data_IF_303892098870
#
_entry.id   IF_303892098870
#
_cell.length_a   1.000
_cell.length_b   1.000
_cell.length_c   1.000
_cell.angle_alpha   90.00
_cell.angle_beta   90.00
_cell.angle_gamma   90.00
#
_symmetry.space_group_name_H-M   'P 1'
#
loop_
_entity.id
_entity.type
_entity.pdbx_description
1 polymer ?
#
# COMPACT_ATOMS: atom_id res chain seq x y z
N UNK A 1 24.95 41.82 -21.30
CA UNK A 1 24.88 40.50 -21.81
C UNK A 1 24.70 39.80 -20.40
N UNK A 2 23.49 39.20 -19.60
CA UNK A 2 23.30 38.90 -18.22
C UNK A 2 23.16 37.46 -18.43
N UNK A 3 24.42 36.69 -18.29
CA UNK A 3 24.09 35.01 -18.22
C UNK A 3 23.46 34.34 -17.31
N UNK A 4 22.26 34.20 -17.68
CA UNK A 4 21.35 33.45 -17.03
C UNK A 4 21.55 31.87 -16.57
N UNK A 5 22.06 32.04 -15.12
CA UNK A 5 22.56 30.31 -15.23
C UNK A 5 21.37 29.01 -15.19
N UNK A 6 21.76 28.08 -15.11
CA UNK A 6 20.93 26.91 -15.36
C UNK A 6 19.30 27.12 -14.41
N UNK A 7 18.49 27.33 -13.96
CA UNK A 7 17.23 27.67 -13.77
C UNK A 7 17.16 25.97 -12.78
N UNK A 8 17.66 26.16 -11.20
CA UNK A 8 17.60 24.65 -10.65
C UNK A 8 15.72 25.25 -10.47
N UNK A 9 14.53 24.29 -11.51
CA UNK A 9 13.68 24.72 -11.45
C UNK A 9 13.06 23.49 -10.18
N UNK A 10 13.66 22.80 -9.02
CA UNK A 10 12.62 22.15 -8.11
C UNK A 10 13.31 22.98 -6.64
N UNK A 11 12.64 23.30 -6.00
CA UNK A 11 12.73 23.92 -4.54
C UNK A 11 12.87 22.38 -3.81
N UNK A 12 14.40 22.71 -2.52
CA UNK A 12 14.36 21.64 -2.46
C UNK A 12 13.57 21.39 -1.28
N UNK A 13 12.46 20.15 -0.69
CA UNK A 13 11.32 19.60 0.08
C UNK A 13 11.79 20.27 1.02
N UNK A 14 11.60 20.48 2.17
CA UNK A 14 11.62 21.18 3.22
C UNK A 14 10.95 19.80 4.00
N UNK A 15 10.94 18.53 4.11
CA UNK A 15 11.19 17.44 4.97
C UNK A 15 12.34 17.76 6.15
N UNK A 16 12.16 17.51 7.65
CA UNK A 16 13.15 17.47 8.26
C UNK A 16 14.22 16.17 8.00
N UNK A 17 15.76 16.95 8.30
CA UNK A 17 16.53 16.40 8.23
C UNK A 17 16.99 15.41 9.18
N UNK A 18 18.30 14.58 9.09
CA UNK A 18 18.15 13.51 10.24
C UNK A 18 18.70 14.41 12.02
N UNK A 19 19.04 15.66 11.29
CA UNK A 19 19.61 16.47 12.22
C UNK A 19 18.92 17.30 12.45
N UNK A 20 18.26 17.81 12.01
CA UNK A 20 16.43 18.63 12.82
C UNK A 20 15.97 17.74 13.47
N UNK A 21 15.23 16.57 12.72
CA UNK A 21 14.60 15.82 14.00
C UNK A 21 15.42 14.96 15.07
N UNK A 22 16.62 14.70 15.01
CA UNK A 22 17.45 14.42 16.54
C UNK A 22 17.22 15.24 17.22
N UNK A 23 17.59 16.73 16.64
CA UNK A 23 17.30 18.45 18.05
C UNK A 23 15.40 17.89 18.34
N UNK A 24 15.06 17.73 17.81
CA UNK A 24 13.51 18.40 18.17
C UNK A 24 12.82 16.80 19.34
N UNK A 25 13.45 15.78 19.01
CA UNK A 25 13.64 14.51 19.41
C UNK A 25 14.09 14.90 21.00
N UNK A 26 15.27 15.59 21.14
CA UNK A 26 16.47 15.44 22.28
C UNK A 26 15.75 16.72 23.03
N UNK A 27 15.00 17.43 22.78
CA UNK A 27 14.66 18.75 23.36
C UNK A 27 13.22 18.51 23.91
N UNK A 28 12.37 17.22 23.03
CA UNK A 28 10.89 16.78 23.57
C UNK A 28 11.45 15.72 24.87
N UNK A 29 13.05 14.81 24.99
CA UNK A 29 12.66 13.94 26.21
C UNK A 29 13.36 15.02 26.93
N UNK A 30 14.35 15.83 26.71
CA UNK A 30 14.74 16.38 27.86
C UNK A 30 13.51 17.11 28.75
N UNK A 31 12.58 17.38 28.68
CA UNK A 31 11.20 18.03 28.93
C UNK A 31 10.47 16.99 29.46
N UNK A 32 10.52 16.00 29.20
CA UNK A 32 9.63 14.90 29.70
C UNK A 32 9.93 14.63 31.13
N UNK A 33 8.95 14.57 32.12
CA UNK A 33 8.68 14.47 33.53
C UNK A 33 8.70 12.78 33.72
N UNK A 34 7.88 12.02 32.54
CA UNK A 34 8.02 10.47 32.65
C UNK A 34 8.93 9.80 32.77
N UNK A 35 8.77 8.37 33.34
CA UNK A 35 9.87 7.06 33.81
C UNK A 35 10.46 6.95 32.51
N UNK A 36 9.51 6.86 31.35
CA UNK A 36 9.86 6.51 30.14
C UNK A 36 9.41 7.40 28.99
N UNK A 37 9.54 7.69 27.94
CA UNK A 37 9.63 8.91 26.79
C UNK A 37 9.99 7.98 25.64
N UNK A 38 8.72 8.22 25.02
CA UNK A 38 8.96 7.94 23.60
C UNK A 38 8.62 8.96 22.19
N UNK A 39 9.15 9.64 21.51
CA UNK A 39 9.03 10.79 20.65
C UNK A 39 9.23 9.74 19.72
N UNK A 40 7.90 10.28 18.78
CA UNK A 40 7.83 9.99 16.95
C UNK A 40 7.81 11.19 15.90
N UNK A 41 8.16 11.50 15.25
CA UNK A 41 8.67 12.74 14.33
C UNK A 41 7.91 12.36 12.95
N UNK A 42 6.60 12.92 12.47
CA UNK A 42 6.46 12.65 11.18
C UNK A 42 6.26 13.86 10.62
N UNK A 43 7.43 13.96 9.48
CA UNK A 43 7.11 15.58 8.17
C UNK A 43 7.28 15.15 6.94
N UNK A 44 5.90 15.38 6.57
CA UNK A 44 5.64 15.21 5.22
C UNK A 44 5.63 16.31 4.58
N UNK A 45 5.31 16.63 3.19
CA UNK A 45 5.45 17.37 2.26
C UNK A 45 4.58 16.43 0.88
N UNK A 46 3.73 16.90 0.38
CA UNK A 46 3.11 16.50 -0.18
C UNK A 46 2.35 17.52 -1.42
N UNK A 47 2.01 17.56 -3.07
CA UNK A 47 2.06 17.80 -3.81
C UNK A 47 0.77 17.53 -4.74
N UNK A 48 0.02 17.45 -5.15
CA UNK A 48 -1.10 17.01 -5.34
C UNK A 48 -1.77 17.89 -6.80
N UNK A 49 -2.41 16.75 -7.46
CA UNK A 49 -3.23 17.73 -8.97
C UNK A 49 -4.43 16.81 -8.82
N UNK A 50 -5.57 17.27 -9.37
CA UNK A 50 -6.95 16.37 -9.63
C UNK A 50 -7.36 16.99 -10.37
N UNK A 51 -7.77 16.21 -11.42
CA UNK A 51 -8.64 16.68 -12.67
C UNK A 51 -9.78 15.87 -12.96
N UNK A 52 -10.78 16.54 -12.93
CA UNK A 52 -11.95 16.09 -13.69
C UNK A 52 -12.83 16.70 -15.11
N UNK A 53 -13.35 16.02 -15.69
CA UNK A 53 -14.27 16.51 -16.80
C UNK A 53 -13.58 17.26 -17.33
N UNK A 54 -12.26 16.22 -17.57
CA UNK A 54 -11.11 16.77 -18.61
C UNK A 54 -10.67 17.88 -18.39
N UNK A 55 -10.62 18.73 -17.16
CA UNK A 55 -10.21 19.84 -16.40
C UNK A 55 -9.12 19.40 -15.42
N UNK A 56 -8.22 20.43 -14.60
CA UNK A 56 -7.30 20.25 -14.08
C UNK A 56 -8.54 21.08 -13.06
N UNK A 57 -9.28 20.45 -11.30
CA UNK A 57 -10.23 21.03 -10.51
C UNK A 57 -9.30 21.56 -9.72
N UNK A 58 -8.10 20.71 -9.01
CA UNK A 58 -7.66 21.58 -7.74
C UNK A 58 -5.93 21.03 -8.06
N UNK A 59 -5.27 21.65 -7.32
CA UNK A 59 -3.80 21.46 -7.53
C UNK A 59 -3.33 22.35 -6.27
N UNK A 60 -2.27 21.75 -5.30
CA UNK A 60 -2.19 21.96 -4.17
C UNK A 60 -1.07 21.45 -3.47
N UNK A 61 -0.60 21.98 -2.48
CA UNK A 61 1.15 21.71 -1.99
C UNK A 61 0.84 21.81 -0.49
N UNK A 62 1.30 20.81 0.16
CA UNK A 62 1.18 20.58 1.84
C UNK A 62 2.10 20.62 2.54
N UNK A 63 2.47 21.19 3.52
CA UNK A 63 3.56 20.64 4.28
C UNK A 63 3.11 20.47 5.99
N UNK A 64 3.86 19.34 6.51
CA UNK A 64 3.16 19.35 7.78
C UNK A 64 4.34 18.59 8.23
N UNK A 65 4.26 18.65 9.76
CA UNK A 65 5.58 17.96 10.89
C UNK A 65 4.59 18.00 12.46
N UNK A 66 4.72 16.78 12.97
CA UNK A 66 3.69 16.44 13.80
C UNK A 66 4.92 15.69 14.70
N UNK A 67 5.08 16.21 15.48
CA UNK A 67 5.45 15.36 16.99
C UNK A 67 4.28 14.45 17.92
N UNK A 68 5.02 13.41 18.11
CA UNK A 68 3.95 12.81 19.20
C UNK A 68 4.72 12.21 20.79
N UNK A 69 4.58 12.86 21.63
CA UNK A 69 5.37 12.29 22.69
C UNK A 69 4.21 11.27 23.82
N UNK A 70 4.95 9.72 23.33
CA UNK A 70 4.16 9.02 24.44
C UNK A 70 4.83 9.04 25.80
N UNK A 71 4.03 9.29 26.77
CA UNK A 71 4.81 8.88 28.30
C UNK A 71 4.40 7.37 28.52
N UNK A 72 5.83 7.41 29.42
CA UNK A 72 5.08 6.02 30.29
C UNK A 72 5.54 5.71 31.61
N UNK A 73 4.35 5.45 32.47
CA UNK A 73 4.10 5.44 33.99
C UNK A 73 3.74 4.31 34.37
N UNK A 74 4.94 3.13 34.97
CA UNK A 74 4.75 2.14 34.67
C UNK A 74 4.42 1.45 33.57
N UNK A 75 3.27 0.31 33.60
CA UNK A 75 2.62 -0.12 32.41
C UNK A 75 1.44 0.85 31.78
N UNK A 76 1.68 2.01 32.50
CA UNK A 76 0.68 2.48 32.00
C UNK A 76 1.03 3.89 30.74
N UNK A 77 0.70 4.27 29.66
CA UNK A 77 0.53 5.04 28.74
C UNK A 77 -0.08 5.93 27.90
N UNK A 78 0.38 7.15 27.80
CA UNK A 78 -0.62 8.34 27.01
C UNK A 78 0.10 8.37 26.19
N UNK A 79 -0.02 9.50 24.91
CA UNK A 79 0.08 10.00 23.57
C UNK A 79 -0.44 11.32 23.04
N UNK A 80 0.48 12.01 23.84
CA UNK A 80 -0.27 13.88 22.76
C UNK A 80 0.89 14.14 21.62
N UNK A 81 -0.06 14.67 20.61
CA UNK A 81 0.75 15.51 19.51
C UNK A 81 0.37 16.97 19.65
N UNK A 82 1.74 17.19 18.54
CA UNK A 82 1.66 19.03 18.57
C UNK A 82 2.42 18.98 17.44
N UNK A 83 2.18 19.72 16.39
CA UNK A 83 2.85 20.09 15.32
C UNK A 83 3.69 21.61 15.87
N UNK A 84 3.49 21.84 16.90
CA UNK A 84 4.32 23.28 17.37
C UNK A 84 5.82 22.64 17.41
N UNK A 85 6.87 23.11 16.96
CA UNK A 85 8.25 22.67 17.75
C UNK A 85 9.12 23.27 18.32
N UNK A 86 8.88 24.41 19.43
CA UNK A 86 9.17 25.52 20.56
C UNK A 86 9.19 24.67 21.90
N UNK A 87 10.35 24.35 22.80
CA UNK A 87 10.13 23.92 23.73
C UNK A 87 9.49 24.10 24.80
N UNK A 88 8.27 25.45 24.86
CA UNK A 88 7.65 25.74 25.37
C UNK A 88 6.18 23.96 25.40
N UNK A 89 5.87 24.42 23.87
CA UNK A 89 4.93 23.42 23.51
C UNK A 89 5.47 21.82 23.29
N UNK A 90 6.23 21.54 22.93
CA UNK A 90 7.19 20.08 23.48
C UNK A 90 7.11 19.78 25.24
N UNK A 91 7.66 20.74 26.16
CA UNK A 91 7.39 20.45 27.14
C UNK A 91 6.03 20.37 28.05
N UNK A 92 4.72 20.90 27.45
CA UNK A 92 3.14 20.78 27.38
C UNK A 92 2.50 19.61 26.88
N UNK A 93 3.09 18.98 25.91
CA UNK A 93 2.96 18.26 25.30
C UNK A 93 3.14 16.66 26.07
N UNK A 94 4.65 16.65 26.31
CA UNK A 94 5.30 15.84 27.24
C UNK A 94 4.85 15.51 28.81
N UNK A 95 4.45 17.19 29.24
CA UNK A 95 3.40 17.24 31.11
C UNK A 95 2.12 16.10 30.58
N UNK A 96 1.74 17.00 29.46
CA UNK A 96 0.17 16.13 29.77
C UNK A 96 0.15 14.49 29.08
N UNK A 97 1.03 14.05 28.51
CA UNK A 97 0.71 13.06 28.04
C UNK A 97 1.29 12.52 29.45
N UNK A 98 2.26 12.97 30.45
CA UNK A 98 2.14 12.24 31.64
C UNK A 98 1.35 11.76 32.83
N UNK A 99 0.67 13.14 32.68
CA UNK A 99 -0.50 13.48 33.77
C UNK A 99 -1.75 12.70 32.75
N UNK A 100 -2.31 12.23 32.26
CA UNK A 100 -3.26 11.25 31.19
C UNK A 100 -2.39 9.96 31.86
N UNK A 101 -1.38 9.74 31.60
CA UNK A 101 -0.69 8.27 31.57
C UNK A 101 -1.04 7.67 33.02
N UNK A 102 -0.76 8.81 34.05
CA UNK A 102 -1.55 8.14 35.53
C UNK A 102 -2.39 7.76 35.56
N UNK A 103 -3.82 8.37 34.63
CA UNK A 103 -4.81 8.28 34.71
C UNK A 103 -5.23 7.05 34.12
N UNK A 104 -5.07 6.72 33.03
CA UNK A 104 -5.52 5.54 32.55
C UNK A 104 -5.18 4.32 33.02
N UNK A 105 -5.86 2.82 32.56
CA UNK A 105 -5.70 1.66 33.13
C UNK A 105 -4.06 1.10 32.66
N UNK A 106 -3.74 -0.29 33.66
CA UNK A 106 -2.13 -0.21 32.97
C UNK A 106 -2.34 -1.26 32.33
N UNK A 107 -1.94 -1.80 31.00
CA UNK A 107 -1.93 -2.04 30.32
C UNK A 107 -0.68 -3.29 30.20
N UNK A 108 -0.99 -4.66 30.55
CA UNK A 108 0.10 -6.12 31.22
C UNK A 108 0.30 -6.30 30.08
N UNK A 109 0.47 -6.14 28.45
CA UNK A 109 0.86 -6.38 27.23
C UNK A 109 2.23 -5.26 26.83
N UNK A 110 2.41 -4.00 27.82
CA UNK A 110 3.28 -3.19 27.72
C UNK A 110 4.92 -4.02 27.71
N UNK A 111 5.55 -3.42 25.95
CA UNK A 111 6.75 -4.13 26.44
C UNK A 111 7.80 -2.22 26.82
N UNK A 112 8.83 -3.04 27.58
CA UNK A 112 9.62 -1.66 27.97
C UNK A 112 10.52 -1.37 26.27
N UNK A 113 10.95 -0.14 26.43
CA UNK A 113 11.26 1.17 25.64
C UNK A 113 12.69 0.11 25.11
N UNK A 114 13.03 0.38 23.93
CA UNK A 114 14.32 -0.74 23.59
C UNK A 114 15.50 0.72 23.60
N UNK A 115 16.80 -0.11 24.09
CA UNK A 115 18.18 0.69 23.52
C UNK A 115 18.29 1.05 22.26
N UNK A 116 19.28 1.38 21.72
CA UNK A 116 19.67 2.11 20.62
C UNK A 116 19.57 0.35 19.78
N UNK A 117 19.36 0.81 18.64
CA UNK A 117 19.43 -0.05 17.14
C UNK A 117 20.57 -0.12 16.02
N UNK A 118 21.07 -1.06 15.98
CA UNK A 118 21.52 -0.54 14.28
C UNK A 118 20.69 -0.53 13.48
N UNK A 119 21.00 0.56 12.19
CA UNK A 119 19.86 0.60 11.14
C UNK A 119 20.60 0.43 9.83
N UNK A 120 20.09 0.04 8.82
CA UNK A 120 20.87 -0.28 7.68
C UNK A 120 21.05 1.89 7.55
N UNK A 121 22.37 2.01 6.56
CA UNK A 121 22.67 3.33 6.14
C UNK A 121 21.10 4.20 5.92
N UNK A 122 21.58 4.81 6.52
CA UNK A 122 20.14 6.11 5.82
C UNK A 122 20.15 6.31 4.68
N UNK A 123 18.81 5.34 3.56
CA UNK A 123 19.25 5.97 2.34
C UNK A 123 18.93 8.04 1.88
N UNK A 124 20.16 8.49 2.13
CA UNK A 124 20.55 9.90 1.73
C UNK A 124 19.21 9.89 0.00
N UNK A 125 18.41 9.95 -0.19
CA UNK A 125 17.53 10.33 -1.22
C UNK A 125 17.33 11.61 -1.42
N UNK A 126 18.32 12.42 -2.40
CA UNK A 126 17.39 13.92 -2.67
C UNK A 126 15.67 13.87 -3.69
N UNK A 127 14.77 14.33 -2.56
CA UNK A 127 13.50 13.99 -2.84
C UNK A 127 13.26 15.23 -3.16
N UNK A 128 12.86 14.97 -4.55
CA UNK A 128 12.58 16.77 -5.29
C UNK A 128 10.78 16.29 -5.33
N UNK A 129 9.90 17.49 -5.00
CA UNK A 129 8.19 17.06 -5.47
C UNK A 129 8.33 18.18 -7.14
N UNK A 130 7.62 17.42 -8.01
CA UNK A 130 7.25 18.12 -9.24
C UNK A 130 6.59 19.39 -9.12
N UNK A 131 6.85 20.35 -9.48
CA UNK A 131 6.21 21.65 -9.84
C UNK A 131 5.04 21.36 -10.61
N UNK A 132 3.77 22.16 -10.29
CA UNK A 132 2.62 22.63 -10.24
C UNK A 132 2.35 22.48 -11.98
N UNK A 133 3.58 22.84 -12.77
CA UNK A 133 3.24 22.79 -14.42
C UNK A 133 3.70 21.71 -14.67
N UNK A 134 4.68 20.71 -14.28
CA UNK A 134 4.84 19.44 -14.16
C UNK A 134 3.61 18.80 -14.21
N UNK A 135 3.12 18.28 -12.91
CA UNK A 135 1.74 17.74 -12.77
C UNK A 135 0.72 18.33 -13.58
N UNK A 136 0.49 19.25 -14.07
CA UNK A 136 -0.29 19.42 -14.83
C UNK A 136 0.03 19.12 -16.34
N UNK A 137 0.93 19.32 -16.80
CA UNK A 137 1.17 18.18 -18.02
C UNK A 137 1.32 16.82 -18.19
N UNK A 138 1.37 16.30 -17.30
CA UNK A 138 0.99 14.71 -17.00
C UNK A 138 -0.63 14.59 -17.05
N UNK A 139 -1.40 15.14 -16.66
CA UNK A 139 -2.50 15.89 -16.19
C UNK A 139 -2.87 15.82 -17.87
N UNK A 140 -2.46 16.40 -18.72
CA UNK A 140 -2.89 17.01 -19.47
C UNK A 140 -2.77 16.24 -21.12
N UNK A 141 -2.28 15.11 -20.59
CA UNK A 141 -1.86 13.71 -21.87
C UNK A 141 -2.84 12.94 -21.47
N UNK A 142 -3.06 12.48 -20.24
CA UNK A 142 -4.91 12.15 -20.04
C UNK A 142 -6.38 12.54 -20.24
N UNK A 143 -6.19 13.74 -20.32
CA UNK A 143 -7.25 14.61 -20.80
C UNK A 143 -7.42 15.28 -21.91
N UNK A 144 -6.23 15.08 -22.56
CA UNK A 144 -6.60 15.72 -24.17
C UNK A 144 -6.50 14.36 -25.21
N UNK A 145 -6.20 13.21 -24.27
CA UNK A 145 -6.44 11.64 -25.31
C UNK A 145 -7.79 11.51 -25.05
N UNK A 146 -8.43 11.80 -24.09
CA UNK A 146 -9.69 11.20 -23.50
C UNK A 146 -10.79 12.31 -24.24
N UNK A 147 -10.60 13.93 -24.63
CA UNK A 147 -11.35 14.46 -25.21
C UNK A 147 -11.33 14.23 -26.60
N UNK A 148 -10.14 13.87 -27.33
CA UNK A 148 -10.09 13.17 -28.39
C UNK A 148 -10.83 12.23 -28.81
N UNK A 149 -11.04 11.14 -27.63
CA UNK A 149 -11.88 9.91 -28.36
C UNK A 149 -13.36 9.99 -27.42
N UNK A 150 -13.68 11.32 -27.42
CA UNK A 150 -15.23 12.03 -26.50
C UNK A 150 -15.48 11.13 -25.75
N UNK A 151 -14.18 11.26 -24.99
CA UNK A 151 -14.33 10.37 -23.18
C UNK A 151 -14.39 11.65 -22.07
N UNK A 152 -14.59 11.25 -21.17
CA UNK A 152 -14.30 12.20 -19.70
C UNK A 152 -13.07 11.45 -18.88
N UNK A 153 -12.51 11.88 -18.76
CA UNK A 153 -11.44 12.02 -18.14
C UNK A 153 -11.41 12.37 -16.34
N UNK A 154 -11.15 12.14 -15.61
CA UNK A 154 -10.87 11.91 -14.06
C UNK A 154 -9.83 11.39 -13.24
N UNK A 155 -8.94 11.86 -12.49
CA UNK A 155 -7.96 11.30 -11.76
C UNK A 155 -7.28 12.04 -10.95
N UNK A 156 -5.53 11.57 -10.24
CA UNK A 156 -4.83 12.28 -9.55
C UNK A 156 -3.65 11.57 -9.47
N UNK A 157 -2.99 12.97 -9.69
CA UNK A 157 -1.16 13.03 -9.21
C UNK A 157 -1.47 13.40 -7.73
N UNK A 158 -0.65 12.52 -7.13
CA UNK A 158 -0.41 12.36 -5.96
C UNK A 158 1.33 12.47 -5.52
N UNK A 159 2.27 13.62 -5.08
CA UNK A 159 4.09 13.03 -4.72
C UNK A 159 3.83 13.74 -3.12
N UNK A 160 4.66 12.70 -2.47
CA UNK A 160 4.77 12.59 -1.46
C UNK A 160 6.08 12.54 -0.66
N UNK A 161 7.05 13.18 -0.20
CA UNK A 161 8.09 13.03 0.38
C UNK A 161 7.71 13.07 2.16
N UNK A 162 8.50 12.43 2.63
CA UNK A 162 7.76 11.70 4.46
C UNK A 162 9.38 11.72 5.09
N UNK A 163 9.55 12.57 6.04
CA UNK A 163 10.70 11.70 7.18
C UNK A 163 10.50 11.55 8.17
N UNK A 164 10.50 10.05 8.92
CA UNK A 164 10.32 9.38 10.32
C UNK A 164 11.36 9.41 10.54
N UNK A 165 11.30 10.11 12.52
CA UNK A 165 12.30 10.05 13.46
C UNK A 165 11.61 8.86 14.27
N UNK A 166 12.00 8.57 15.56
CA UNK A 166 11.62 7.61 16.68
C UNK A 166 12.86 7.86 17.51
N UNK A 167 12.69 8.39 18.46
CA UNK A 167 13.90 8.35 19.50
C UNK A 167 12.62 8.07 21.24
N UNK A 168 13.60 7.45 21.98
CA UNK A 168 13.25 7.28 23.42
C UNK A 168 13.98 7.52 24.30
N UNK A 169 13.90 7.55 25.56
CA UNK A 169 14.56 7.64 26.60
C UNK A 169 15.69 6.71 27.29
N UNK A 170 15.85 5.83 26.70
CA UNK A 170 16.88 4.58 26.73
C UNK A 170 18.07 4.81 25.71
N UNK A 171 18.16 5.87 24.87
CA UNK A 171 18.73 6.28 23.75
C UNK A 171 18.57 6.10 22.73
N UNK A 172 17.82 5.58 22.19
CA UNK A 172 17.33 4.98 20.84
C UNK A 172 17.00 6.31 19.74
N UNK A 173 17.65 6.22 18.78
CA UNK A 173 17.45 7.29 18.09
C UNK A 173 17.38 6.44 16.27
N UNK A 174 16.34 6.17 15.86
CA UNK A 174 16.20 5.82 14.01
C UNK A 174 15.93 7.26 13.32
N UNK A 175 15.99 7.02 12.17
CA UNK A 175 15.52 8.01 11.40
C UNK A 175 15.43 7.47 9.92
N UNK A 176 14.64 8.14 9.19
CA UNK A 176 14.26 7.31 7.67
C UNK A 176 13.55 8.14 6.69
N UNK A 177 14.02 8.03 5.63
CA UNK A 177 13.33 9.40 4.45
C UNK A 177 12.50 8.28 3.43
N UNK A 178 11.45 8.76 2.87
CA UNK A 178 10.69 7.76 1.71
C UNK A 178 10.00 8.98 0.83
N UNK A 179 9.91 8.63 -0.55
CA UNK A 179 9.37 9.32 -1.42
C UNK A 179 8.51 8.54 -2.29
N UNK A 180 7.32 8.70 -2.67
CA UNK A 180 6.22 8.14 -3.57
C UNK A 180 5.61 9.00 -4.49
N UNK A 181 5.41 8.23 -6.01
CA UNK A 181 4.54 9.07 -6.44
C UNK A 181 3.83 8.63 -7.44
N UNK A 182 2.16 8.61 -7.53
CA UNK A 182 0.98 7.84 -8.11
C UNK A 182 0.82 8.71 -8.54
N UNK A 183 0.52 8.18 -9.74
CA UNK A 183 -1.08 8.92 -10.97
C UNK A 183 -1.98 7.57 -11.26
N UNK A 184 -3.41 8.16 -11.31
CA UNK A 184 -4.21 7.35 -11.62
C UNK A 184 -5.36 8.11 -12.17
N UNK A 185 -5.87 7.51 -13.46
CA UNK A 185 -6.77 8.10 -14.37
C UNK A 185 -7.92 6.87 -14.93
N UNK A 186 -8.79 7.12 -13.88
CA UNK A 186 -10.30 6.79 -14.57
C UNK A 186 -10.54 7.82 -16.07
N UNK A 187 -11.18 6.77 -17.07
CA UNK A 187 -11.56 7.23 -18.06
C UNK A 187 -13.19 6.68 -18.42
N UNK A 188 -13.94 7.48 -18.83
CA UNK A 188 -15.64 6.92 -19.02
C UNK A 188 -15.70 7.60 -19.92
N UNK A 189 -17.11 6.68 -20.84
CA UNK A 189 -18.05 6.96 -22.01
C UNK A 189 -19.07 8.24 -20.81
N UNK A 190 -19.48 9.05 -22.22
CA UNK A 190 -20.54 10.21 -21.65
C UNK A 190 -22.05 9.57 -21.47
N UNK A 191 -21.79 8.43 -21.88
CA UNK A 191 -23.44 7.47 -21.59
C UNK A 191 -23.14 6.35 -20.33
N UNK A 192 -22.23 6.57 -19.61
CA UNK A 192 -21.70 5.64 -18.43
C UNK A 192 -21.79 4.47 -18.32
N UNK A 193 -21.47 3.93 -19.91
CA UNK A 193 -21.52 2.31 -19.88
C UNK A 193 -19.74 1.70 -20.12
N UNK A 194 -19.22 3.03 -20.20
CA UNK A 194 -17.77 2.16 -20.74
C UNK A 194 -16.99 2.89 -19.47
N UNK A 195 -16.03 2.31 -19.15
CA UNK A 195 -15.13 2.48 -17.80
C UNK A 195 -13.78 1.99 -18.06
N UNK A 196 -12.58 2.84 -17.92
CA UNK A 196 -11.35 2.16 -18.26
C UNK A 196 -10.62 2.90 -16.99
N UNK A 197 -9.25 2.23 -16.33
CA UNK A 197 -8.85 2.71 -15.42
C UNK A 197 -7.08 1.94 -15.48
N UNK A 198 -6.76 3.05 -15.17
CA UNK A 198 -4.77 2.63 -15.08
C UNK A 198 -4.05 3.51 -13.94
N UNK A 199 -2.96 3.19 -13.90
CA UNK A 199 -2.61 3.67 -12.67
C UNK A 199 -0.82 3.40 -12.81
N UNK A 200 -0.22 4.27 -12.72
CA UNK A 200 1.52 4.34 -12.75
C UNK A 200 2.31 5.01 -11.51
N UNK A 201 3.08 4.10 -10.52
CA UNK A 201 3.40 4.58 -9.40
C UNK A 201 4.91 4.44 -9.48
N UNK A 202 5.61 5.36 -8.58
CA UNK A 202 7.06 5.70 -8.75
C UNK A 202 7.50 6.26 -7.39
N UNK A 203 8.88 6.23 -7.14
CA UNK A 203 9.68 6.70 -5.97
C UNK A 203 9.89 8.59 -6.58
N UNK A 204 10.01 8.80 -7.66
CA UNK A 204 10.22 10.00 -8.28
C UNK A 204 8.96 10.28 -9.53
N UNK A 205 8.88 11.51 -9.79
CA UNK A 205 8.19 11.98 -10.84
C UNK A 205 8.89 11.20 -12.51
N UNK A 206 10.09 11.02 -12.25
CA UNK A 206 10.21 10.83 -13.56
C UNK A 206 9.82 8.66 -13.92
N UNK A 207 9.06 8.64 -12.96
CA UNK A 207 9.13 6.74 -12.83
C UNK A 207 7.76 6.79 -13.09
N UNK A 208 7.02 7.89 -13.24
CA UNK A 208 5.54 7.98 -14.16
C UNK A 208 5.11 8.01 -15.55
N UNK A 209 4.72 7.19 -16.23
CA UNK A 209 4.59 6.99 -17.44
C UNK A 209 3.25 7.49 -17.48
N UNK A 210 2.96 8.78 -17.88
CA UNK A 210 1.81 9.71 -17.93
C UNK A 210 1.00 9.05 -19.00
N UNK A 211 1.99 8.75 -20.53
CA UNK A 211 1.61 8.41 -21.88
C UNK A 211 0.95 6.85 -21.60
N UNK A 212 1.33 5.62 -20.71
CA UNK A 212 0.42 4.79 -20.51
C UNK A 212 -0.34 4.60 -19.77
N UNK A 213 -0.74 5.33 -19.13
CA UNK A 213 -1.34 5.68 -18.17
C UNK A 213 -2.70 6.28 -18.62
N UNK A 214 -2.51 7.30 -19.72
CA UNK A 214 -3.51 7.72 -20.62
C UNK A 214 -3.91 6.87 -21.65
N UNK A 215 -3.38 6.01 -22.35
CA UNK A 215 -3.28 5.44 -23.68
C UNK A 215 -4.49 3.90 -22.88
N UNK A 216 -4.13 3.39 -21.60
CA UNK A 216 -4.18 1.88 -21.34
C UNK A 216 -5.75 2.75 -20.58
N UNK A 217 -5.93 3.43 -19.95
CA UNK A 217 -7.27 4.54 -19.18
C UNK A 217 -8.77 4.17 -20.74
N UNK A 218 -8.18 5.34 -21.60
CA UNK A 218 -8.99 5.59 -22.88
C UNK A 218 -9.22 4.14 -23.55
N UNK A 219 -8.18 3.08 -23.46
CA UNK A 219 -8.47 1.90 -24.31
C UNK A 219 -9.25 1.56 -23.59
N UNK A 220 -9.38 1.38 -22.39
CA UNK A 220 -10.81 -0.32 -21.84
C UNK A 220 -11.62 0.96 -21.93
N UNK A 221 -11.69 2.15 -21.49
CA UNK A 221 -13.01 2.73 -21.75
C UNK A 221 -13.97 2.08 -23.08
N UNK A 222 -13.01 2.78 -24.10
CA UNK A 222 -13.65 2.39 -25.52
C UNK A 222 -14.02 1.33 -25.71
N UNK A 223 -13.18 0.16 -25.27
CA UNK A 223 -13.59 -1.80 -25.09
C UNK A 223 -14.35 -2.23 -24.26
N UNK A 224 -15.13 -1.16 -23.05
CA UNK A 224 -16.00 -1.65 -22.07
C UNK A 224 -17.04 -1.31 -22.57
N UNK A 225 -17.44 -0.20 -23.26
CA UNK A 225 -18.57 0.19 -23.62
C UNK A 225 -19.94 -0.96 -23.91
N UNK A 226 -21.15 -0.66 -23.31
CA UNK A 226 -22.24 -1.42 -23.75
C UNK A 226 -22.17 -2.82 -23.62
N UNK A 227 -21.50 -2.91 -21.78
CA UNK A 227 -21.18 -4.00 -22.07
C UNK A 227 -22.59 -5.52 -21.27
N UNK A 228 -22.38 -6.56 -21.97
CA UNK A 228 -23.11 -7.37 -22.04
C UNK A 228 -23.61 -8.56 -20.62
N UNK A 229 -24.74 -8.71 -19.94
CA UNK A 229 -24.73 -9.30 -19.29
C UNK A 229 -24.41 -11.10 -19.48
N UNK A 230 -23.41 -11.31 -18.48
CA UNK A 230 -23.73 -12.96 -18.53
C UNK A 230 -24.04 -13.69 -17.47
N UNK A 231 -24.22 -14.93 -17.05
CA UNK A 231 -24.86 -15.86 -15.91
C UNK A 231 -23.50 -15.89 -14.85
N UNK A 232 -23.35 -15.31 -13.40
CA UNK A 232 -23.04 -15.56 -12.46
C UNK A 232 -21.98 -17.07 -12.50
N UNK A 233 -21.33 -16.64 -11.57
CA UNK A 233 -20.60 -18.64 -11.72
C UNK A 233 -19.16 -18.42 -11.41
N UNK A 234 -18.71 -19.83 -11.71
CA UNK A 234 -16.93 -20.16 -12.10
C UNK A 234 -16.78 -19.75 -12.86
N UNK A 235 -15.68 -18.59 -13.21
CA UNK A 235 -15.06 -18.79 -14.19
C UNK A 235 -13.24 -18.94 -14.32
N UNK A 236 -12.74 -19.09 -15.40
CA UNK A 236 -11.24 -19.25 -15.72
C UNK A 236 -11.11 -17.64 -15.71
N UNK A 237 -10.51 -17.29 -14.64
CA UNK A 237 -10.56 -15.90 -14.50
C UNK A 237 -8.49 -15.24 -14.95
N UNK A 238 -8.65 -14.02 -15.68
CA UNK A 238 -7.32 -13.77 -16.17
C UNK A 238 -7.31 -12.38 -15.17
N UNK A 239 -6.36 -12.37 -13.73
CA UNK A 239 -6.50 -10.85 -12.81
C UNK A 239 -5.07 -10.30 -13.65
N UNK A 240 -5.41 -9.27 -13.90
CA UNK A 240 -4.41 -8.11 -13.95
C UNK A 240 -3.98 -7.90 -13.00
N UNK A 241 -2.47 -7.18 -12.97
CA UNK A 241 -1.57 -7.01 -11.48
C UNK A 241 -2.35 -6.07 -10.65
N UNK A 242 -3.18 -5.21 -10.75
CA UNK A 242 -3.68 -4.35 -9.45
C UNK A 242 -4.97 -4.89 -9.21
N UNK A 243 -5.77 -6.26 -10.04
CA UNK A 243 -6.82 -7.32 -9.43
C UNK A 243 -5.79 -8.03 -8.14
N UNK A 244 -4.62 -8.63 -8.63
CA UNK A 244 -3.89 -9.55 -7.85
C UNK A 244 -3.82 -8.73 -6.54
N UNK A 245 -3.04 -7.66 -6.70
CA UNK A 245 -2.66 -6.71 -5.48
C UNK A 245 -3.63 -6.61 -4.32
N UNK A 246 -4.99 -6.40 -5.00
CA UNK A 246 -6.12 -5.80 -4.20
C UNK A 246 -6.37 -7.35 -3.19
N UNK A 247 -5.90 -8.18 -3.51
CA UNK A 247 -6.68 -9.48 -2.60
C UNK A 247 -5.41 -9.80 -1.95
N UNK A 248 -4.30 -10.26 -2.92
CA UNK A 248 -3.03 -10.74 -2.54
C UNK A 248 -2.59 -9.99 -0.96
N UNK A 249 -2.13 -8.77 -1.22
CA UNK A 249 -1.66 -8.24 0.37
C UNK A 249 -2.83 -9.04 1.67
N UNK A 250 -4.31 -9.27 1.56
CA UNK A 250 -5.02 -9.51 2.67
C UNK A 250 -4.64 -10.82 3.04
N UNK A 251 -3.95 -11.60 2.32
CA UNK A 251 -3.14 -12.71 2.67
C UNK A 251 -2.31 -12.48 3.85
N UNK A 252 -1.50 -11.36 3.56
CA UNK A 252 -0.63 -10.80 4.53
C UNK A 252 -0.81 -10.38 6.06
N UNK A 253 -2.13 -9.23 5.60
CA UNK A 253 -2.94 -8.68 6.61
C UNK A 253 -3.22 -9.72 7.53
N UNK A 254 -3.82 -10.87 6.77
CA UNK A 254 -4.23 -12.24 7.95
C UNK A 254 -3.19 -12.56 8.61
N UNK A 255 -2.08 -12.54 8.12
CA UNK A 255 -0.89 -13.90 8.81
C UNK A 255 -0.52 -12.72 10.46
N UNK A 256 -0.89 -12.69 10.92
CA UNK A 256 -0.80 -12.26 12.49
C UNK A 256 -0.61 -13.70 13.78
N UNK A 257 0.75 -13.50 13.92
CA UNK A 257 0.93 -14.58 14.66
C UNK A 257 -0.26 -15.31 15.86
N UNK A 258 -0.56 -13.72 16.63
CA UNK A 258 -1.38 -13.94 18.05
C UNK A 258 -2.87 -14.72 17.56
N UNK A 259 -3.23 -13.77 16.39
CA UNK A 259 -4.80 -14.44 16.08
C UNK A 259 -4.76 -16.11 15.38
N UNK A 260 -3.76 -16.61 14.77
CA UNK A 260 -3.20 -17.73 14.26
C UNK A 260 -3.07 -18.42 15.48
N UNK A 261 -2.74 -18.26 16.63
CA UNK A 261 -2.41 -19.31 17.62
C UNK A 261 -3.64 -19.33 18.53
N UNK A 262 -4.73 -17.78 18.42
CA UNK A 262 -5.30 -18.16 19.36
C UNK A 262 -7.17 -18.92 18.39
N UNK A 263 -6.97 -19.25 17.30
CA UNK A 263 -7.85 -20.43 17.11
C UNK A 263 -8.64 -19.07 15.93
N UNK A 264 -8.18 -17.72 15.89
CA UNK A 264 -9.01 -16.15 15.42
C UNK A 264 -8.80 -16.24 13.60
N UNK A 265 -8.11 -16.80 12.99
CA UNK A 265 -7.53 -16.67 11.69
C UNK A 265 -7.25 -18.11 10.56
N UNK A 266 -7.56 -17.49 9.79
CA UNK A 266 -7.15 -18.98 8.57
C UNK A 266 -5.72 -19.37 8.44
N UNK A 267 -4.83 -18.97 9.20
CA UNK A 267 -3.50 -19.55 9.71
C UNK A 267 -3.84 -20.10 11.14
N UNK A 268 -4.77 -20.43 11.60
CA UNK A 268 -4.61 -21.21 12.83
C UNK A 268 -4.81 -23.24 12.48
N UNK A 269 -4.30 -23.62 13.07
CA UNK A 269 -4.10 -25.41 12.91
C UNK A 269 -5.47 -25.76 13.75
N UNK A 270 -6.42 -26.56 13.04
CA UNK A 270 -7.32 -27.40 13.79
C UNK A 270 -6.53 -28.05 15.09
N UNK A 271 -6.90 -27.96 16.02
CA UNK A 271 -6.52 -29.13 17.38
C UNK A 271 -5.56 -28.44 18.32
N UNK A 272 -5.12 -26.72 17.94
CA UNK A 272 -4.38 -25.75 18.43
C UNK A 272 -2.81 -25.25 17.48
N UNK A 273 -2.36 -24.16 17.68
CA UNK A 273 -1.12 -23.66 17.33
C UNK A 273 -1.22 -22.76 15.71
N UNK A 274 -0.80 -22.89 14.92
CA UNK A 274 -0.56 -22.24 13.85
C UNK A 274 0.00 -23.41 12.48
N UNK A 275 -0.16 -22.91 11.00
CA UNK A 275 0.11 -23.11 10.01
C UNK A 275 1.45 -23.16 9.67
N UNK A 276 2.96 -22.39 10.49
CA UNK A 276 3.77 -22.00 9.98
C UNK A 276 4.04 -23.53 9.97
N UNK A 277 4.99 -23.65 8.50
CA UNK A 277 5.63 -24.83 8.06
C UNK A 277 4.94 -25.96 7.01
N UNK A 278 3.49 -25.60 7.38
CA UNK A 278 1.98 -25.99 5.92
C UNK A 278 2.39 -25.71 4.64
N UNK A 279 1.68 -26.05 4.08
CA UNK A 279 1.50 -25.69 2.27
C UNK A 279 -0.05 -25.30 2.60
N UNK A 280 0.21 -24.33 2.21
CA UNK A 280 -1.34 -23.33 1.79
C UNK A 280 -2.13 -22.82 0.80
N UNK A 281 -1.00 -22.83 0.07
CA UNK A 281 -0.96 -22.52 -1.57
C UNK A 281 -0.25 -23.01 -2.72
N UNK A 282 -0.74 -22.87 -3.98
CA UNK A 282 0.16 -23.67 -5.05
C UNK A 282 1.53 -22.83 -5.06
N UNK A 283 2.75 -24.05 -5.23
CA UNK A 283 3.94 -24.15 -5.42
C UNK A 283 4.84 -22.82 -5.77
N UNK A 284 3.87 -22.50 -6.86
CA UNK A 284 4.68 -21.29 -7.61
C UNK A 284 4.35 -20.48 -6.83
N UNK A 285 3.44 -19.66 -6.00
CA UNK A 285 3.55 -18.79 -5.13
C UNK A 285 3.97 -18.57 -3.79
N UNK A 286 5.48 -17.42 -4.39
CA UNK A 286 6.56 -17.01 -3.46
C UNK A 286 5.90 -15.42 -2.84
N UNK A 287 5.55 -15.02 -1.35
CA UNK A 287 5.57 -13.84 -1.16
C UNK A 287 6.31 -12.98 0.17
N UNK A 288 7.09 -12.31 -0.71
CA UNK A 288 8.47 -11.92 0.26
C UNK A 288 7.69 -10.17 0.78
N UNK A 289 8.13 -9.70 1.79
CA UNK A 289 8.30 -8.26 1.67
C UNK A 289 9.72 -7.79 1.96
N UNK A 290 10.45 -7.30 1.40
CA UNK A 290 12.14 -6.75 0.98
C UNK A 290 12.13 -4.80 1.26
N UNK A 291 12.67 -4.54 2.42
CA UNK A 291 13.05 -3.66 2.74
C UNK A 291 13.73 -2.71 1.84
N UNK A 292 14.59 -3.66 1.49
CA UNK A 292 15.95 -3.39 1.13
C UNK A 292 15.52 -3.21 -1.02
N UNK A 293 14.15 -3.97 -0.92
CA UNK A 293 13.55 -4.11 -2.59
C UNK A 293 13.43 -1.99 -2.78
N UNK A 294 14.30 -1.83 -4.12
CA UNK A 294 14.50 -0.61 -4.46
C UNK A 294 13.73 -0.77 -5.78
N UNK A 295 12.76 0.52 -6.05
CA UNK A 295 12.13 1.48 -5.48
C UNK A 295 11.64 1.37 -4.37
N UNK A 296 12.04 0.81 -3.26
CA UNK A 296 11.13 0.26 -1.78
C UNK A 296 10.58 1.74 -1.20
N UNK A 297 8.78 1.71 -0.71
CA UNK A 297 9.13 2.73 -0.15
C UNK A 297 8.98 2.98 1.55
N UNK A 298 9.07 1.49 2.02
CA UNK A 298 9.21 1.12 3.13
C UNK A 298 10.45 1.59 3.83
N UNK A 299 9.88 2.52 5.39
CA UNK A 299 10.84 3.11 6.02
C UNK A 299 11.79 1.87 6.86
N UNK A 300 12.98 2.37 7.96
CA UNK A 300 13.73 1.65 7.96
C UNK A 300 13.55 1.22 9.42
N UNK A 301 12.80 1.41 9.89
CA UNK A 301 12.37 0.78 11.41
C UNK A 301 10.96 0.68 11.31
N UNK A 302 10.65 -0.33 12.30
CA UNK A 302 9.02 -0.59 12.98
C UNK A 302 8.62 0.52 13.99
N UNK A 303 7.29 0.36 14.48
CA UNK A 303 6.94 1.91 15.44
C UNK A 303 7.26 1.39 16.67
N UNK A 304 7.93 0.36 17.37
CA UNK A 304 8.42 -0.07 18.46
C UNK A 304 10.14 0.60 17.70
N UNK A 305 10.97 0.45 16.66
CA UNK A 305 12.48 1.30 16.78
C UNK A 305 12.85 -0.11 16.14
N UNK A 306 12.43 -0.92 15.95
CA UNK A 306 13.33 -2.30 15.59
C UNK A 306 13.37 -2.07 13.86
N UNK A 307 14.97 -2.07 13.79
CA UNK A 307 14.91 -2.19 12.02
C UNK A 307 14.17 -3.16 11.43
N UNK A 308 13.98 -2.45 10.17
CA UNK A 308 13.11 -4.12 9.36
C UNK A 308 14.16 -4.50 8.95
N UNK A 309 12.98 -6.23 8.25
CA UNK A 309 14.34 -6.85 7.68
C UNK A 309 13.43 -7.58 6.37
N UNK A 310 14.28 -8.12 5.84
CA UNK A 310 13.47 -9.19 4.42
C UNK A 310 12.62 -10.29 5.32
N UNK A 311 11.26 -10.47 4.86
CA UNK A 311 10.57 -11.29 5.45
C UNK A 311 10.44 -12.31 4.26
N UNK A 312 10.37 -13.47 4.44
CA UNK A 312 9.82 -14.36 3.96
C UNK A 312 8.12 -15.17 4.24
N UNK A 313 7.13 -14.72 3.48
CA UNK A 313 5.96 -14.67 4.25
C UNK A 313 5.35 -16.34 4.02
N UNK A 314 5.34 -16.65 2.79
CA UNK A 314 4.98 -17.71 1.81
C UNK A 314 6.20 -18.00 0.96
N UNK A 315 6.48 -19.87 1.10
CA UNK A 315 8.20 -20.11 -0.36
C UNK A 315 7.74 -21.46 -0.94
N UNK A 316 6.73 -20.95 -2.14
CA UNK A 316 6.65 -22.35 -2.61
C UNK A 316 5.55 -22.84 -1.72
N UNK A 317 4.36 -22.06 -1.93
CA UNK A 317 3.19 -22.24 -1.63
C UNK A 317 2.99 -22.92 0.20
N UNK A 318 4.29 -22.91 1.10
CA UNK A 318 4.14 -22.84 2.30
C UNK A 318 4.50 -21.64 3.31
N UNK A 319 4.24 -21.81 3.94
CA UNK A 319 4.13 -20.67 5.30
C UNK A 319 5.30 -20.74 5.86
N UNK A 320 6.02 -19.68 6.31
CA UNK A 320 7.64 -19.33 6.72
C UNK A 320 7.35 -18.58 7.71
N UNK A 321 7.02 -17.85 7.43
CA UNK A 321 6.68 -16.42 8.65
C UNK A 321 5.33 -16.50 9.33
N UNK A 322 4.40 -15.99 10.38
CA UNK A 322 3.66 -14.84 10.50
C UNK A 322 3.98 -14.06 11.66
N UNK A 323 3.35 -13.14 11.67
CA UNK A 323 3.65 -11.73 11.81
C UNK A 323 3.84 -11.69 13.74
N UNK A 324 4.78 -11.83 14.54
CA UNK A 324 4.81 -11.85 15.69
C UNK A 324 5.43 -10.18 16.24
N UNK A 325 4.03 -9.76 17.05
CA UNK A 325 4.84 -8.19 17.61
C UNK A 325 5.39 -8.81 18.93
N UNK A 326 6.18 -7.80 19.28
CA UNK A 326 7.09 -7.85 20.46
C UNK A 326 6.84 -8.55 21.48
N UNK A 327 5.24 -8.08 22.29
CA UNK A 327 4.90 -8.81 23.31
C UNK A 327 4.29 -10.72 22.82
N UNK A 328 4.08 -10.86 21.67
CA UNK A 328 3.51 -12.01 21.61
C UNK A 328 4.76 -13.19 21.15
N UNK A 329 5.76 -12.28 20.69
CA UNK A 329 7.16 -12.98 20.44
C UNK A 329 7.73 -13.51 21.36
N UNK A 330 7.80 -12.58 22.66
CA UNK A 330 8.28 -12.84 23.64
C UNK A 330 7.34 -14.24 24.66
N UNK A 331 6.28 -14.24 24.93
CA UNK A 331 5.01 -14.68 25.00
C UNK A 331 5.31 -16.53 24.39
N UNK A 332 5.69 -16.44 23.30
CA UNK A 332 5.77 -17.46 22.76
C UNK A 332 7.59 -17.92 22.10
N UNK A 333 8.00 -17.34 23.25
CA UNK A 333 9.69 -17.77 22.71
C UNK A 333 10.41 -17.43 21.99
N UNK A 334 10.05 -16.50 20.46
CA UNK A 334 10.48 -16.49 19.28
C UNK A 334 10.79 -15.21 18.97
N UNK A 335 11.82 -14.43 18.03
CA UNK A 335 11.70 -13.59 17.72
C UNK A 335 10.94 -12.62 17.11
N UNK A 336 10.50 -11.34 17.43
CA UNK A 336 10.01 -10.62 16.78
C UNK A 336 10.07 -10.28 15.07
N UNK A 337 8.50 -10.29 14.33
CA UNK A 337 8.98 -10.05 12.63
C UNK A 337 9.21 -8.55 12.60
N UNK A 338 10.19 -8.43 11.89
CA UNK A 338 10.58 -6.82 11.85
C UNK A 338 9.96 -6.44 10.17
N UNK A 339 8.72 -6.22 10.69
CA UNK A 339 8.13 -5.23 9.26
C UNK A 339 7.57 -4.20 9.35
N UNK A 340 7.19 -3.25 8.45
CA UNK A 340 6.41 -1.98 8.68
C UNK A 340 4.97 -2.12 8.80
N UNK A 341 4.88 -1.37 9.76
CA UNK A 341 2.69 -1.31 10.32
C UNK A 341 2.14 -0.70 9.40
N UNK A 342 0.62 -1.47 9.40
CA UNK A 342 -0.04 -1.26 8.19
C UNK A 342 -0.82 -2.65 7.66
N UNK A 343 -1.97 -2.55 7.58
CA UNK A 343 -2.65 -3.98 6.90
C UNK A 343 -2.01 -4.07 5.06
N UNK A 344 -1.29 -5.40 5.44
CA UNK A 344 -0.31 -5.80 4.79
C UNK A 344 0.72 -5.05 4.75
N UNK A 345 1.96 -5.82 4.46
CA UNK A 345 3.56 -5.39 4.84
C UNK A 345 3.64 -4.34 3.00
N UNK A 346 3.99 -2.80 3.80
CA UNK A 346 4.35 -2.16 2.78
C UNK A 346 5.34 -3.17 1.78
N UNK A 347 5.95 -2.21 0.56
CA UNK A 347 6.94 -3.45 -0.56
C UNK A 347 6.90 -5.18 -0.26
N UNK A 348 5.41 -5.34 0.12
CA UNK A 348 4.61 -6.44 -0.59
C UNK A 348 5.10 -7.10 -2.32
N UNK A 349 6.33 -8.21 -2.29
CA UNK A 349 6.02 -8.89 -3.55
C UNK A 349 5.59 -10.55 -3.93
N UNK A 350 4.93 -10.56 -4.68
CA UNK A 350 4.76 -11.59 -5.42
C UNK A 350 5.77 -11.99 -6.41
N UNK A 351 6.52 -13.28 -6.38
CA UNK A 351 7.59 -13.55 -7.19
C UNK A 351 6.97 -13.97 -8.33
N UNK A 352 7.14 -13.54 -9.53
CA UNK A 352 6.01 -14.11 -10.96
C UNK A 352 6.14 -15.01 -11.90
N UNK A 353 6.01 -15.37 -12.67
CA UNK A 353 6.53 -16.29 -14.18
C UNK A 353 6.94 -15.26 -15.51
N UNK A 354 6.35 -15.51 -16.41
CA UNK A 354 7.25 -15.23 -17.50
C UNK A 354 5.88 -15.45 -18.54
N UNK A 355 4.48 -15.86 -18.07
CA UNK A 355 3.78 -15.92 -19.68
C UNK A 355 2.50 -14.58 -19.47
N UNK A 356 3.07 -13.68 -20.59
CA UNK A 356 1.95 -13.13 -20.60
C UNK A 356 0.75 -12.73 -20.68
N UNK A 357 -0.01 -11.73 -20.31
CA UNK A 357 -1.31 -11.22 -20.45
C UNK A 357 -1.82 -12.08 -21.80
N UNK A 358 -1.59 -11.26 -22.66
CA UNK A 358 -2.02 -11.60 -24.48
C UNK A 358 -2.04 -13.30 -24.45
N UNK A 359 -0.71 -13.83 -23.87
CA UNK A 359 -0.50 -15.96 -24.41
C UNK A 359 -1.66 -16.14 -23.21
N UNK A 360 -1.88 -15.78 -21.73
CA UNK A 360 -2.59 -16.47 -20.78
C UNK A 360 -4.04 -16.00 -21.74
N UNK A 361 -4.72 -14.62 -22.49
CA UNK A 361 -5.65 -15.05 -23.35
C UNK A 361 -5.62 -15.63 -24.45
N UNK A 362 -4.68 -15.82 -25.44
CA UNK A 362 -4.64 -16.86 -26.38
C UNK A 362 -5.14 -18.28 -25.88
N UNK A 363 -4.63 -18.64 -24.57
CA UNK A 363 -4.45 -19.73 -24.35
C UNK A 363 -6.47 -20.24 -23.32
N UNK A 364 -6.95 -19.49 -23.12
CA UNK A 364 -8.28 -19.43 -22.66
C UNK A 364 -9.38 -19.76 -23.77
N UNK A 365 -9.86 -20.39 -23.54
CA UNK A 365 -11.47 -21.09 -24.44
C UNK A 365 -12.39 -20.30 -23.65
N UNK A 366 -12.71 -20.12 -22.73
CA UNK A 366 -13.79 -19.48 -22.00
C UNK A 366 -13.23 -18.88 -20.60
N UNK A 367 -13.75 -17.89 -20.47
CA UNK A 367 -13.11 -16.78 -19.21
C UNK A 367 -13.32 -15.44 -19.27
N UNK A 368 -12.98 -14.65 -18.22
CA UNK A 368 -13.10 -13.33 -17.80
C UNK A 368 -11.69 -12.46 -17.05
N UNK A 369 -11.86 -11.63 -18.17
CA UNK A 369 -10.54 -10.69 -17.85
C UNK A 369 -10.92 -10.06 -16.67
N UNK A 370 -10.29 -9.45 -15.59
CA UNK A 370 -10.32 -8.23 -14.73
C UNK A 370 -9.30 -7.33 -14.42
N UNK A 371 -9.89 -5.87 -14.69
CA UNK A 371 -8.46 -4.80 -14.38
C UNK A 371 -8.37 -4.96 -12.86
N UNK A 372 -9.47 -4.54 -12.12
CA UNK A 372 -9.45 -4.41 -10.67
C UNK A 372 -10.71 -4.73 -10.03
N UNK A 373 -10.03 -4.74 -8.38
CA UNK A 373 -11.84 -4.81 -7.97
C UNK A 373 -11.43 -3.84 -7.01
N UNK A 374 -12.96 -3.29 -6.11
CA UNK A 374 -13.26 -2.47 -5.49
C UNK A 374 -14.34 -2.72 -4.65
N UNK A 375 -14.80 -2.19 -3.61
CA UNK A 375 -15.49 -2.33 -2.66
C UNK A 375 -15.18 -3.10 -1.76
N UNK A 376 -13.46 -3.65 -1.57
CA UNK A 376 -13.75 -5.02 -1.12
C UNK A 376 -13.89 -5.02 0.65
N UNK A 377 -14.52 -6.03 0.87
CA UNK A 377 -15.32 -6.43 2.82
C UNK A 377 -14.96 -7.77 3.07
N UNK A 378 -14.39 -7.65 4.50
CA UNK A 378 -13.95 -8.95 4.74
C UNK A 378 -15.71 -9.91 5.10
N UNK A 379 -15.31 -10.58 4.75
CA UNK A 379 -16.44 -11.86 5.36
C UNK A 379 -16.66 -13.04 6.65
N UNK A 380 -15.16 -13.48 6.14
CA UNK A 380 -15.06 -14.58 7.16
C UNK A 380 -13.43 -14.15 7.20
N UNK A 381 -12.81 -14.04 8.11
CA UNK A 381 -11.30 -14.46 8.70
C UNK A 381 -10.46 -15.90 8.60
N UNK A 382 -11.77 -16.84 8.89
CA UNK A 382 -10.82 -18.21 8.96
C UNK A 382 -10.96 -18.78 7.90
N UNK A 383 -11.03 -18.55 6.93
CA UNK A 383 -11.19 -18.61 5.22
C UNK A 383 -10.44 -17.68 4.63
N UNK A 384 -10.65 -16.04 4.99
CA UNK A 384 -10.22 -15.18 4.40
C UNK A 384 -10.95 -15.23 3.28
N UNK A 385 -12.03 -14.85 3.53
CA UNK A 385 -13.05 -15.14 2.64
C UNK A 385 -13.34 -13.23 2.34
N UNK A 386 -13.57 -12.66 1.00
CA UNK A 386 -14.03 -11.27 0.86
C UNK A 386 -15.14 -11.55 -0.07
N UNK A 387 -15.72 -10.50 0.12
CA UNK A 387 -16.56 -9.19 -1.06
C UNK A 387 -16.49 -8.32 -1.36
N UNK A 388 -16.97 -8.33 -2.85
CA UNK A 388 -15.81 -7.07 -3.62
C UNK A 388 -16.65 -7.31 -5.20
N UNK A 389 -16.39 -5.96 -5.96
CA UNK A 389 -16.71 -5.78 -6.76
C UNK A 389 -15.93 -6.36 -8.22
N UNK A 390 -15.64 -6.15 -9.58
CA UNK A 390 -14.84 -5.81 -10.16
C UNK A 390 -15.05 -4.56 -10.83
N UNK A 391 -14.44 -4.04 -11.40
CA UNK A 391 -14.56 -2.26 -11.89
C UNK A 391 -13.57 -1.82 -12.76
N UNK A 392 -13.70 -1.06 -13.64
CA UNK A 392 -13.31 -0.30 -14.59
C UNK A 392 -12.37 -1.21 -15.81
N UNK A 393 -13.46 -2.36 -16.55
CA UNK A 393 -13.09 -3.46 -17.17
C UNK A 393 -13.08 -4.12 -16.62
N UNK A 394 -14.27 -5.08 -17.22
CA UNK A 394 -14.32 -6.60 -17.05
C UNK A 394 -14.67 -7.19 -18.70
N UNK A 395 -13.61 -8.15 -18.86
CA UNK A 395 -14.01 -8.80 -20.30
C UNK A 395 -14.40 -10.27 -20.14
N UNK A 396 -15.26 -10.47 -20.80
CA UNK A 396 -15.55 -11.58 -22.06
C UNK A 396 -14.21 -12.10 -22.34
N UNK A 397 -13.56 -13.63 -22.36
CA UNK A 397 -12.35 -14.26 -23.11
C UNK A 397 -13.60 -15.33 -23.77
N UNK A 398 -13.26 -15.59 -25.33
CA UNK A 398 -13.89 -16.36 -25.70
C UNK A 398 -12.79 -17.12 -27.03
N UNK A 399 -12.51 -18.73 -26.89
CA UNK A 399 -11.43 -18.88 -28.05
C UNK A 399 -10.45 -17.97 -28.23
N UNK A 400 -9.67 -17.74 -27.07
CA UNK A 400 -8.51 -17.46 -27.06
C UNK A 400 -8.04 -15.42 -27.44
N UNK A 401 -9.41 -14.79 -27.06
CA UNK A 401 -10.13 -13.51 -27.89
C UNK A 401 -10.41 -12.98 -26.76
N UNK A 402 -10.32 -11.19 -26.07
CA UNK A 402 -11.66 -11.03 -25.76
C UNK A 402 -12.47 -10.27 -26.68
N UNK A 403 -13.96 -10.84 -26.33
CA UNK A 403 -14.31 -11.35 -27.24
C UNK A 403 -15.82 -9.65 -27.03
N UNK A 404 -16.05 -9.33 -25.79
CA UNK A 404 -17.23 -8.77 -25.09
C UNK A 404 -16.54 -8.00 -24.16
N UNK A 405 -17.51 -6.60 -23.76
CA UNK A 405 -17.33 -5.86 -22.27
C UNK A 405 -18.36 -6.98 -21.55
N UNK A 406 -18.34 -7.11 -20.28
CA UNK A 406 -19.15 -7.51 -19.38
C UNK A 406 -19.79 -6.97 -18.39
N UNK A 407 -21.18 -6.34 -18.06
CA UNK A 407 -21.32 -6.00 -16.60
C UNK A 407 -20.29 -6.56 -15.40
N UNK A 408 -20.40 -6.06 -14.74
CA UNK A 408 -19.24 -5.73 -13.36
C UNK A 408 -20.13 -7.13 -12.47
N UNK A 409 -19.17 -7.99 -11.87
CA UNK A 409 -19.71 -8.78 -10.75
C UNK A 409 -19.36 -8.45 -9.25
N UNK A 410 -20.01 -8.88 -8.74
CA UNK A 410 -19.98 -9.09 -6.67
C UNK A 410 -19.03 -10.69 -6.89
N UNK A 411 -17.91 -10.81 -6.60
CA UNK A 411 -17.20 -11.91 -6.17
C UNK A 411 -17.47 -12.10 -4.48
N UNK A 412 -17.80 -13.74 -4.72
CA UNK A 412 -16.99 -13.57 -2.76
C UNK A 412 -16.43 -14.48 -3.22
N UNK A 413 -15.01 -14.62 -2.82
CA UNK A 413 -13.68 -15.35 -3.30
C UNK A 413 -12.66 -14.90 -2.30
N UNK A 414 -11.75 -16.19 -1.75
CA UNK A 414 -10.77 -16.10 -1.03
C UNK A 414 -9.70 -16.55 -1.94
N UNK A 415 -8.47 -15.31 -1.58
CA UNK A 415 -6.89 -15.24 -2.34
C UNK A 415 -6.34 -16.51 -2.01
N UNK A 416 -6.74 -17.46 -1.06
CA UNK A 416 -6.47 -18.68 -0.53
C UNK A 416 -6.48 -19.65 -1.69
N UNK A 417 -8.18 -19.71 -1.87
CA UNK A 417 -8.91 -20.37 -3.29
C UNK A 417 -8.18 -20.33 -4.53
N UNK A 418 -8.09 -18.80 -5.04
CA UNK A 418 -7.78 -18.78 -6.42
C UNK A 418 -6.43 -19.17 -6.10
N UNK A 419 -5.57 -18.60 -5.47
CA UNK A 419 -3.95 -19.49 -5.00
C UNK A 419 -3.72 -20.87 -5.45
N UNK A 420 -4.67 -21.45 -4.84
CA UNK A 420 -4.75 -22.99 -5.30
C UNK A 420 -4.82 -23.06 -6.32
N UNK A 421 -5.71 -22.76 -6.99
CA UNK A 421 -6.11 -22.72 -8.38
C UNK A 421 -5.38 -21.94 -9.62
N UNK A 422 -3.83 -21.61 -8.91
CA UNK A 422 -3.33 -20.91 -10.45
C UNK A 422 -3.28 -22.09 -11.77
N UNK A 423 -3.55 -21.33 -12.74
CA UNK A 423 -2.73 -21.37 -13.72
C UNK A 423 -1.63 -21.02 -14.42
N UNK A 424 -1.46 -19.81 -14.51
CA UNK A 424 -0.34 -18.90 -15.06
C UNK A 424 -0.01 -18.06 -14.11
N UNK A 425 1.33 -17.46 -14.40
CA UNK A 425 1.36 -15.96 -14.05
C UNK A 425 2.54 -15.43 -14.68
N UNK A 426 2.55 -13.72 -14.90
CA UNK A 426 3.09 -12.90 -15.76
C UNK A 426 4.50 -12.62 -14.60
N UNK A 427 5.28 -11.39 -15.58
CA UNK A 427 6.53 -10.70 -14.90
C UNK A 427 5.71 -10.00 -14.29
N UNK A 428 6.06 -9.84 -12.62
CA UNK A 428 5.90 -8.98 -11.77
C UNK A 428 6.44 -7.48 -12.17
N UNK A 429 5.34 -6.65 -11.81
CA UNK A 429 5.31 -5.41 -11.81
C UNK A 429 4.74 -4.21 -10.67
N UNK A 430 5.11 -2.98 -10.63
CA UNK A 430 5.03 -2.64 -9.18
C UNK A 430 3.71 -2.03 -9.97
N UNK A 431 2.34 -1.78 -8.81
CA UNK A 431 1.13 -1.08 -8.87
C UNK A 431 0.46 -0.82 -7.64
N UNK A 432 0.02 0.19 -7.49
CA UNK A 432 -0.87 0.53 -6.61
C UNK A 432 -2.10 -0.18 -6.45
N UNK A 433 -2.14 -0.76 -5.50
CA UNK A 433 -3.21 -1.47 -4.60
C UNK A 433 -4.46 -1.34 -4.26
N UNK A 434 -4.03 -0.19 -3.32
CA UNK A 434 -4.63 0.76 -2.80
C UNK A 434 -6.30 1.07 -3.64
N UNK A 435 -7.48 1.02 -3.02
CA UNK A 435 -8.93 1.18 -3.33
C UNK A 435 -9.20 2.81 -3.12
N UNK A 436 -8.11 3.44 -2.18
CA UNK A 436 -8.34 5.10 -2.08
C UNK A 436 -7.30 5.46 -2.81
N UNK A 437 -7.42 6.44 -3.94
CA UNK A 437 -7.21 7.19 -4.94
C UNK A 437 -5.55 7.94 -4.30
N UNK A 438 -4.81 7.25 -3.55
CA UNK A 438 -3.86 7.57 -3.26
C UNK A 438 -2.07 7.04 -2.90
N UNK A 439 -1.42 7.71 -2.19
CA UNK A 439 0.01 6.86 -2.10
C UNK A 439 0.44 5.97 -0.91
N UNK A 440 1.22 5.27 -1.10
CA UNK A 440 1.21 3.78 0.08
C UNK A 440 1.00 2.78 -0.16
N UNK A 441 0.23 2.36 -1.25
CA UNK A 441 -0.55 1.09 -1.64
C UNK A 441 0.37 0.42 -2.17
N UNK A 442 1.99 0.74 -2.79
CA UNK A 442 2.74 0.25 -3.41
C UNK A 442 2.93 -1.17 -3.28
N UNK A 443 2.71 -1.75 -4.34
CA UNK A 443 2.88 -3.58 -4.01
C UNK A 443 3.61 -4.25 -5.52
N UNK A 444 4.28 -5.10 -5.60
CA UNK A 444 4.75 -5.80 -6.67
C UNK A 444 4.17 -7.23 -6.98
N UNK A 445 3.41 -7.33 -7.84
CA UNK A 445 2.16 -8.38 -8.47
C UNK A 445 2.48 -8.52 -9.72
N UNK A 446 2.76 -9.94 -9.96
CA UNK A 446 2.19 -10.38 -11.28
C UNK A 446 0.83 -10.29 -11.81
N UNK A 447 0.75 -10.35 -13.09
CA UNK A 447 -0.51 -10.68 -14.05
C UNK A 447 -0.74 -12.08 -13.23
N UNK A 448 -2.07 -12.77 -12.78
CA UNK A 448 -2.09 -14.29 -13.17
C UNK A 448 -3.28 -14.68 -13.63
N UNK A 449 -3.39 -15.90 -14.06
CA UNK A 449 -4.40 -16.83 -14.48
C UNK A 449 -4.87 -17.90 -13.44
N UNK A 450 -6.30 -17.74 -13.09
CA UNK A 450 -6.71 -18.98 -12.41
C UNK A 450 -7.73 -19.51 -12.56
N UNK A 451 -8.07 -20.81 -12.56
CA UNK A 451 -9.54 -21.40 -12.93
C UNK A 451 -10.81 -21.81 -11.03
N UNK A 452 -11.97 -21.34 -11.58
CA UNK A 452 -12.04 -21.37 -10.97
C UNK A 452 -12.90 -19.43 -9.52
N UNK A 453 -12.57 -18.93 -10.32
CA UNK A 453 -13.20 -17.88 -9.44
C UNK A 453 -14.27 -17.39 -9.47
N UNK A 454 -15.25 -17.47 -8.20
CA UNK A 454 -16.33 -17.24 -7.94
C UNK A 454 -16.70 -15.64 -8.22
N UNK A 455 -17.63 -15.32 -9.07
CA UNK A 455 -18.52 -13.94 -9.75
C UNK A 455 -19.92 -14.67 -8.79
N UNK A 456 -20.62 -14.33 -7.96
CA UNK A 456 -21.98 -14.54 -6.97
C UNK A 456 -23.08 -14.10 -7.47
N UNK A 457 -22.89 -12.66 -8.07
CA UNK A 457 -24.04 -11.77 -8.55
C UNK A 457 -23.71 -10.81 -9.96
N UNK A 458 -24.29 -10.49 -10.84
CA UNK A 458 -24.41 -9.16 -11.30
C UNK A 458 -24.03 -7.80 -11.10
N UNK A 459 -23.52 -6.63 -11.40
CA UNK A 459 -23.54 -5.34 -10.65
C UNK A 459 -23.53 -4.52 -11.35
N UNK A 460 -24.70 -3.75 -11.17
CA UNK A 460 -25.06 -2.26 -11.57
C UNK A 460 -24.05 -1.08 -11.42
N UNK A 461 -22.68 -1.32 -10.55
CA UNK A 461 -22.02 -0.31 -10.50
C UNK A 461 -21.06 -0.18 -11.53
N UNK A 462 -21.01 0.84 -12.19
CA UNK A 462 -20.42 1.48 -13.35
C UNK A 462 -18.40 1.91 -12.77
#
# INVERSE_FOLDING_TARGET
>A
MSTHGPNTLFAPVNILSRAEAQDIAQRALKNSPAEETRVSISSTARADTRFALNQVTTSGENRDTNVTITAFVGNRSASVSTNRLDDASLAAAAKQATEIAKLVPPNPERMPELSQQTYPAARDRVISLPTPAERAAAAKLVTELARANELIATGFIECRASASALANSKGLFAFDSSANVTMTATVRSPDGTGSGWACSDGTTFADIDAKQVAATAVEKAKTSRSPVAIEPGRYVTILEPTAVGNLVQLVVGAMQARAADEGRSFFSKQGGGNKLGMKVVDDRVTLITDPEDAPSTTGGFDGSGLPLEKVTWIENGVVKTLNYDRFWAQKQNVQPTRVGGGFGARSLRMVGGTTSVPDMIKETERGVLVTRFWYIRAVDPRTILYTGLTRDGTFLIENGKVTHPIKNFRFNESPIFFLNNLQAMGPTVRINASENLGAGGAVYMPPIKVRDFTFSSLSDAV
#
